data_IF_609031326296
#
_entry.id   IF_609031326296
#
_cell.length_a   1.000
_cell.length_b   1.000
_cell.length_c   1.000
_cell.angle_alpha   90.00
_cell.angle_beta   90.00
_cell.angle_gamma   90.00
#
_symmetry.space_group_name_H-M   'P 1'
#
loop_
_entity.id
_entity.type
_entity.pdbx_description
1 polymer ?
#
# COMPACT_ATOMS: atom_id res chain seq x y z
N UNK A 1 -35.57 -9.30 45.08
CA UNK A 1 -36.18 -9.94 43.37
C UNK A 1 -35.00 -9.42 42.51
N UNK A 2 -33.80 -8.81 43.24
CA UNK A 2 -33.25 -7.64 42.45
C UNK A 2 -31.93 -8.12 42.01
N UNK A 3 -31.59 -9.26 42.33
CA UNK A 3 -29.95 -9.43 42.63
C UNK A 3 -29.91 -10.18 40.94
N UNK A 4 -30.67 -11.07 40.77
CA UNK A 4 -30.93 -11.43 39.27
C UNK A 4 -30.63 -10.53 37.98
N UNK A 5 -31.69 -9.18 38.56
CA UNK A 5 -31.99 -8.81 37.55
C UNK A 5 -31.25 -7.79 36.93
N UNK A 6 -29.57 -7.57 38.08
CA UNK A 6 -28.95 -6.60 38.15
C UNK A 6 -27.84 -7.42 37.62
N UNK A 7 -27.49 -8.41 37.68
CA UNK A 7 -26.32 -9.73 37.14
C UNK A 7 -26.62 -9.58 35.66
N UNK A 8 -28.20 -10.05 35.36
CA UNK A 8 -27.91 -9.76 33.77
C UNK A 8 -28.40 -8.29 33.18
N UNK A 9 -28.36 -7.72 33.43
CA UNK A 9 -28.24 -5.99 33.03
C UNK A 9 -26.80 -6.07 33.04
N UNK A 10 -25.45 -6.40 34.10
CA UNK A 10 -24.56 -5.89 33.71
C UNK A 10 -23.84 -6.87 32.49
N UNK A 11 -24.60 -8.54 32.54
CA UNK A 11 -23.79 -9.11 31.43
C UNK A 11 -23.91 -8.51 29.88
N UNK A 12 -25.40 -8.00 29.61
CA UNK A 12 -26.01 -7.70 28.42
C UNK A 12 -25.05 -6.39 28.35
N UNK A 13 -24.90 -5.23 29.17
CA UNK A 13 -23.85 -4.10 28.93
C UNK A 13 -22.52 -4.64 28.85
N UNK A 14 -21.99 -5.78 28.96
CA UNK A 14 -20.38 -6.20 28.87
C UNK A 14 -20.37 -6.65 27.23
N UNK A 15 -21.67 -7.51 26.81
CA UNK A 15 -22.11 -8.04 25.18
C UNK A 15 -21.80 -7.07 24.73
N UNK A 16 -22.40 -5.97 24.67
CA UNK A 16 -22.82 -4.65 23.56
C UNK A 16 -21.61 -4.18 23.59
N UNK A 17 -20.09 -4.10 24.81
CA UNK A 17 -18.95 -3.35 24.32
C UNK A 17 -18.18 -4.08 23.89
N UNK A 18 -18.12 -5.59 23.35
CA UNK A 18 -17.52 -6.59 22.74
C UNK A 18 -17.84 -6.38 21.15
N UNK A 19 -18.82 -5.48 20.94
CA UNK A 19 -19.15 -5.56 19.29
C UNK A 19 -18.21 -4.40 18.97
N UNK A 20 -17.74 -3.67 18.99
CA UNK A 20 -17.48 -3.22 17.82
C UNK A 20 -15.75 -3.73 17.61
N UNK A 21 -16.01 -4.68 17.09
CA UNK A 21 -14.92 -4.86 15.88
C UNK A 21 -15.82 -4.76 14.15
N UNK A 22 -15.24 -3.47 14.11
CA UNK A 22 -15.24 -2.84 12.96
C UNK A 22 -14.82 -3.41 12.09
N UNK A 23 -14.10 -4.72 11.89
CA UNK A 23 -13.64 -4.90 10.24
C UNK A 23 -14.43 -4.89 9.04
N UNK A 24 -14.20 -3.80 8.95
CA UNK A 24 -14.40 -3.26 7.34
C UNK A 24 -13.66 -3.49 6.68
N UNK A 25 -13.96 -4.74 6.35
CA UNK A 25 -14.00 -5.72 4.97
C UNK A 25 -13.69 -4.61 3.77
N UNK A 26 -13.09 -4.03 3.48
CA UNK A 26 -12.84 -2.60 2.43
C UNK A 26 -13.23 -3.47 1.07
N UNK A 27 -14.38 -3.69 0.50
CA UNK A 27 -15.16 -4.51 -0.20
C UNK A 27 -14.22 -3.65 -1.36
N UNK A 28 -13.55 -4.79 -2.17
CA UNK A 28 -12.63 -4.45 -3.34
C UNK A 28 -12.59 -3.33 -3.94
N UNK A 29 -12.20 -2.34 -3.96
CA UNK A 29 -11.36 -2.02 -5.11
C UNK A 29 -10.33 -3.16 -5.40
N UNK A 30 -10.53 -3.49 -6.86
CA UNK A 30 -9.62 -4.80 -7.43
C UNK A 30 -7.98 -4.27 -6.59
N UNK A 31 -7.25 -5.22 -6.34
CA UNK A 31 -6.00 -5.26 -5.95
C UNK A 31 -5.25 -4.56 -7.26
N UNK A 32 -5.70 -3.08 -7.78
CA UNK A 32 -4.83 -3.20 -9.17
C UNK A 32 -3.95 -2.14 -8.53
N UNK A 33 -2.41 -2.95 -8.67
CA UNK A 33 -1.18 -2.09 -8.77
C UNK A 33 -1.59 -0.56 -10.11
N UNK A 34 -0.72 0.42 -9.46
CA UNK A 34 -0.55 1.70 -10.34
C UNK A 34 -0.03 2.03 -11.40
N UNK A 35 0.75 0.43 -11.59
CA UNK A 35 1.04 0.95 -13.27
C UNK A 35 0.69 -0.40 -13.98
N UNK A 36 -0.10 0.23 -15.06
CA UNK A 36 -0.59 -0.74 -16.22
C UNK A 36 0.41 -1.18 -17.26
N UNK A 37 1.53 -0.36 -17.15
CA UNK A 37 2.77 -0.89 -17.83
C UNK A 37 3.62 0.16 -17.44
N UNK A 38 5.08 -0.87 -17.89
CA UNK A 38 6.44 -0.38 -17.27
C UNK A 38 7.16 0.44 -18.75
N UNK A 39 8.39 1.14 -18.13
CA UNK A 39 8.97 1.58 -19.26
C UNK A 39 10.50 1.23 -19.08
N UNK A 40 10.87 0.40 -19.92
CA UNK A 40 12.86 -0.16 -19.76
C UNK A 40 13.32 1.06 -20.52
N UNK A 41 13.75 1.25 -21.01
CA UNK A 41 14.22 2.44 -21.41
C UNK A 41 14.86 3.30 -21.34
N UNK A 42 16.21 3.58 -20.58
CA UNK A 42 17.21 4.69 -20.02
C UNK A 42 16.57 6.14 -19.61
N UNK A 43 16.46 6.59 -18.50
CA UNK A 43 15.98 8.09 -18.62
C UNK A 43 17.10 8.76 -17.65
N UNK A 44 17.26 9.76 -18.19
CA UNK A 44 18.83 10.75 -17.09
C UNK A 44 18.56 10.84 -16.16
N UNK A 45 19.36 10.54 -14.32
CA UNK A 45 19.00 11.23 -13.53
C UNK A 45 18.68 12.58 -13.43
N UNK A 46 19.09 13.15 -14.41
CA UNK A 46 18.80 14.82 -14.12
C UNK A 46 17.59 15.09 -14.94
N UNK A 47 17.20 13.91 -15.45
CA UNK A 47 15.57 14.55 -15.65
C UNK A 47 14.77 13.87 -14.48
N UNK A 48 15.23 12.83 -13.50
CA UNK A 48 14.26 12.37 -12.76
C UNK A 48 14.35 13.47 -11.59
N UNK A 49 13.15 13.85 -10.80
CA UNK A 49 12.49 14.36 -9.55
C UNK A 49 12.63 13.51 -8.03
N UNK A 50 11.96 12.53 -8.77
CA UNK A 50 11.42 11.84 -7.36
C UNK A 50 11.46 10.42 -7.55
N UNK A 51 12.02 9.28 -6.97
CA UNK A 51 11.12 7.55 -7.18
C UNK A 51 10.66 7.29 -6.25
N UNK A 52 9.76 6.76 -6.36
CA UNK A 52 8.97 5.88 -5.43
C UNK A 52 9.16 4.21 -5.56
N UNK A 53 9.26 3.51 -4.82
CA UNK A 53 9.26 1.96 -4.74
C UNK A 53 8.14 1.55 -3.99
N UNK A 54 7.37 0.92 -4.74
CA UNK A 54 6.53 0.09 -3.78
C UNK A 54 6.82 -1.00 -4.22
N UNK A 55 6.96 -1.46 -2.48
CA UNK A 55 6.89 -3.27 -2.85
C UNK A 55 5.55 -4.10 -2.77
N UNK A 56 5.88 -5.40 -3.03
CA UNK A 56 4.89 -6.29 -3.28
C UNK A 56 3.94 -6.38 -2.02
N UNK A 57 2.64 -6.92 -2.37
CA UNK A 57 1.53 -6.70 -1.29
C UNK A 57 0.48 -7.28 -1.07
N UNK A 58 -0.63 -7.26 -0.16
CA UNK A 58 -1.87 -7.48 -0.58
C UNK A 58 -2.51 -6.82 -1.21
N UNK A 59 -2.08 -5.90 -1.84
CA UNK A 59 -3.45 -4.92 -2.32
C UNK A 59 -2.51 -5.11 -4.01
N UNK A 60 -0.79 -5.23 -4.36
CA UNK A 60 -0.68 -5.44 -5.87
C UNK A 60 0.61 -6.30 -5.80
N UNK A 61 0.66 -7.57 -6.30
CA UNK A 61 1.99 -8.89 -6.17
C UNK A 61 2.88 -7.97 -7.16
N UNK A 62 2.58 -7.10 -7.62
CA UNK A 62 4.32 -6.59 -8.27
C UNK A 62 4.69 -5.64 -7.64
N UNK A 63 6.31 -5.94 -7.48
CA UNK A 63 7.10 -4.27 -7.58
C UNK A 63 7.00 -3.32 -8.06
N UNK A 64 6.74 -2.10 -7.94
CA UNK A 64 5.79 -1.03 -8.61
C UNK A 64 7.52 0.02 -8.37
N UNK A 65 8.16 0.77 -9.23
CA UNK A 65 9.34 1.48 -9.38
C UNK A 65 8.66 2.93 -10.36
N UNK A 66 7.92 4.09 -9.87
CA UNK A 66 7.50 5.11 -10.10
C UNK A 66 8.46 6.37 -10.26
N UNK A 67 8.77 6.72 -10.94
CA UNK A 67 9.51 7.92 -11.06
C UNK A 67 8.54 9.03 -11.45
N UNK A 68 8.60 10.38 -10.78
CA UNK A 68 8.32 11.65 -11.34
C UNK A 68 9.53 12.03 -11.68
N UNK A 69 9.00 12.82 -12.87
CA UNK A 69 10.22 13.65 -13.94
C UNK A 69 10.20 15.14 -13.25
N UNK A 70 11.33 15.90 -13.59
CA UNK A 70 11.25 17.31 -13.53
C UNK A 70 10.22 18.01 -13.81
N UNK A 71 9.37 17.63 -14.90
CA UNK A 71 8.29 18.02 -15.54
C UNK A 71 7.09 17.82 -15.47
N UNK A 72 7.03 16.88 -14.10
CA UNK A 72 5.67 16.60 -13.34
C UNK A 72 5.48 15.35 -13.85
N UNK A 73 5.23 14.51 -15.24
CA UNK A 73 5.39 13.28 -15.16
C UNK A 73 5.32 12.18 -14.89
N UNK A 74 4.49 11.31 -14.44
CA UNK A 74 5.21 9.83 -13.68
C UNK A 74 5.63 8.80 -14.08
N UNK A 75 6.35 7.88 -14.54
CA UNK A 75 6.62 7.01 -15.57
C UNK A 75 6.91 6.00 -14.33
N UNK A 76 6.31 4.84 -14.63
CA UNK A 76 5.80 3.46 -14.27
C UNK A 76 7.68 2.87 -15.02
N UNK A 77 8.66 2.44 -14.01
CA UNK A 77 9.67 1.66 -14.72
C UNK A 77 9.98 0.34 -14.74
N UNK A 78 10.64 -0.39 -15.19
CA UNK A 78 10.73 -1.65 -15.50
C UNK A 78 11.78 -2.22 -14.30
N UNK A 79 11.18 -2.96 -13.12
CA UNK A 79 12.15 -3.73 -12.30
C UNK A 79 13.47 -4.10 -12.52
N UNK A 80 13.08 -4.94 -13.89
CA UNK A 80 14.02 -5.82 -14.44
C UNK A 80 15.60 -5.31 -15.01
N UNK A 81 15.26 -4.45 -15.45
CA UNK A 81 16.00 -3.11 -16.15
C UNK A 81 17.28 -3.20 -15.19
N UNK A 82 18.73 -3.44 -15.93
CA UNK A 82 20.07 -2.82 -14.86
C UNK A 82 19.96 -1.88 -14.40
N UNK A 83 19.78 -0.26 -15.09
CA UNK A 83 19.80 0.61 -14.60
C UNK A 83 18.87 0.91 -13.40
N UNK A 84 17.81 0.14 -13.24
CA UNK A 84 16.45 0.30 -12.43
C UNK A 84 16.54 -0.84 -11.32
N UNK A 85 17.53 -1.41 -11.71
CA UNK A 85 18.08 -2.28 -10.29
C UNK A 85 19.09 -1.48 -9.73
N UNK A 86 19.97 -0.69 -10.06
CA UNK A 86 20.81 0.06 -9.54
C UNK A 86 20.17 1.28 -8.69
N UNK A 87 19.18 2.03 -9.21
CA UNK A 87 18.55 3.07 -8.43
C UNK A 87 17.70 2.24 -7.22
N UNK A 88 17.15 1.44 -7.31
CA UNK A 88 16.35 0.24 -6.09
C UNK A 88 17.67 0.17 -4.96
N UNK A 89 18.87 -0.39 -5.31
CA UNK A 89 19.74 -0.64 -4.55
C UNK A 89 20.38 0.70 -3.76
N UNK A 90 20.27 1.99 -4.39
CA UNK A 90 20.68 3.10 -4.31
C UNK A 90 20.25 3.43 -3.15
N UNK A 91 18.27 3.45 -3.31
CA UNK A 91 17.03 3.80 -2.55
C UNK A 91 17.47 2.88 -1.19
N UNK A 92 17.43 1.34 -1.17
CA UNK A 92 17.30 0.60 -0.18
C UNK A 92 19.00 0.53 0.39
N UNK A 93 19.73 1.52 -0.02
CA UNK A 93 21.04 1.77 0.76
C UNK A 93 21.50 2.85 1.76
N UNK A 94 19.81 3.50 1.69
CA UNK A 94 19.63 4.34 2.48
C UNK A 94 19.16 4.21 3.85
#
# INVERSE_FOLDING_TARGET
>A
MNGKLLAVLALVLISAAVSQGKAVARMGTELRCQCIATHSKFIPPKSIQDVKLTQSGPHCKNVEVIATLKDGREVCLEPTAPWVQLIIKAILAK
#
